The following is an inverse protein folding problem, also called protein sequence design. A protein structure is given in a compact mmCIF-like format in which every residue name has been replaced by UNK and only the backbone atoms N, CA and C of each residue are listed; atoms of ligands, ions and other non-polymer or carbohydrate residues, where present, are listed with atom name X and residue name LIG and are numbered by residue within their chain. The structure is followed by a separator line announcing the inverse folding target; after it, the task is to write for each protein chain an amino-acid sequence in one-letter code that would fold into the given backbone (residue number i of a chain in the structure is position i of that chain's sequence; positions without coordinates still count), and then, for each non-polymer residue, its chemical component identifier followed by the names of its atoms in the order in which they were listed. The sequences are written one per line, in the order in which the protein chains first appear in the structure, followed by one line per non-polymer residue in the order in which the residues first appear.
data_IF_740877092541
#
_entry.id   IF_740877092541
#
_cell.length_a   1.000
_cell.length_b   1.000
_cell.length_c   1.000
_cell.angle_alpha   90.00
_cell.angle_beta   90.00
_cell.angle_gamma   90.00
#
_symmetry.space_group_name_H-M   'P 1'
#
loop_
_entity.id
_entity.type
_entity.pdbx_description
1 polymer ?
#
# COMPACT_ATOMS: atom_id res chain seq x y z
N UNK A 1 -11.44 -0.81 6.67
CA UNK A 1 -13.05 -0.57 7.41
C UNK A 1 -13.84 -1.52 7.09
N UNK A 2 -13.95 -2.29 5.80
CA UNK A 2 -14.33 -3.51 5.38
C UNK A 2 -14.26 -5.35 5.90
N UNK A 3 -13.43 -5.47 6.96
CA UNK A 3 -12.73 -6.48 7.66
C UNK A 3 -13.23 -6.50 9.34
N UNK A 4 -13.69 -5.35 9.60
CA UNK A 4 -13.46 -5.68 11.36
C UNK A 4 -15.05 -5.61 11.90
N UNK A 5 -14.94 -6.61 12.98
CA UNK A 5 -16.21 -7.06 13.61
C UNK A 5 -17.70 -6.18 13.84
N UNK A 6 -18.40 -6.33 13.88
CA UNK A 6 -19.54 -5.17 13.97
C UNK A 6 -19.50 -4.42 15.24
N UNK A 7 -18.74 -4.96 16.42
CA UNK A 7 -18.68 -3.88 17.51
C UNK A 7 -17.26 -2.53 17.02
N UNK A 8 -16.39 -3.14 16.78
CA UNK A 8 -15.11 -2.48 16.28
C UNK A 8 -15.41 -1.31 14.93
N UNK A 9 -16.47 -1.47 14.21
CA UNK A 9 -17.36 -0.30 13.46
C UNK A 9 -18.39 0.65 14.00
N UNK A 10 -19.08 -0.07 14.98
CA UNK A 10 -20.13 1.19 15.42
C UNK A 10 -18.85 1.99 16.67
N UNK A 11 -17.69 1.44 17.68
CA UNK A 11 -16.70 2.10 18.24
C UNK A 11 -15.73 3.31 17.29
N UNK A 12 -15.87 3.05 16.05
CA UNK A 12 -14.92 3.82 15.38
C UNK A 12 -15.98 5.43 14.88
N UNK A 13 -17.35 5.04 15.13
CA UNK A 13 -18.08 6.42 14.42
C UNK A 13 -17.65 7.43 15.97
N UNK A 14 -17.88 7.48 17.35
CA UNK A 14 -18.11 8.16 18.23
C UNK A 14 -16.65 8.64 18.48
N UNK A 15 -15.76 7.69 18.18
CA UNK A 15 -14.18 8.03 18.20
C UNK A 15 -13.91 8.83 17.67
N UNK A 16 -14.59 8.94 16.12
CA UNK A 16 -14.11 9.76 15.34
C UNK A 16 -14.64 10.98 15.27
N UNK A 17 -16.08 10.89 15.43
CA UNK A 17 -16.87 12.09 15.75
C UNK A 17 -16.02 13.21 17.08
N UNK A 18 -15.81 12.52 18.31
CA UNK A 18 -15.27 13.40 19.15
C UNK A 18 -13.79 13.94 18.97
N UNK A 19 -13.11 13.15 17.96
CA UNK A 19 -11.37 13.35 17.28
C UNK A 19 -11.90 14.57 16.50
N UNK A 20 -12.61 14.47 16.09
CA UNK A 20 -13.23 16.00 14.80
C UNK A 20 -13.38 16.85 15.96
N UNK A 21 -14.56 16.65 16.82
CA UNK A 21 -15.02 18.16 17.60
C UNK A 21 -14.08 18.92 18.22
N UNK A 22 -12.81 17.48 19.07
CA UNK A 22 -11.58 18.05 19.81
C UNK A 22 -10.96 19.03 18.44
N UNK A 23 -10.61 18.36 17.78
CA UNK A 23 -10.16 19.25 16.46
C UNK A 23 -9.95 20.75 15.96
N UNK A 24 -11.46 20.84 15.77
CA UNK A 24 -12.43 22.07 16.09
C UNK A 24 -12.39 22.83 16.72
N UNK A 25 -12.67 22.33 18.18
CA UNK A 25 -12.47 23.22 19.68
C UNK A 25 -10.99 23.83 19.35
N UNK A 26 -9.64 22.58 19.38
CA UNK A 26 -8.84 23.80 19.53
C UNK A 26 -8.33 24.31 18.40
N UNK A 27 -8.75 24.32 16.89
CA UNK A 27 -8.81 25.58 16.17
C UNK A 27 -9.58 26.74 16.20
N UNK A 28 -10.62 26.66 16.94
CA UNK A 28 -11.16 27.69 17.42
C UNK A 28 -10.75 28.36 18.74
N UNK A 29 -10.12 26.99 19.45
CA UNK A 29 -9.60 28.06 20.68
C UNK A 29 -8.44 29.20 20.15
N UNK A 30 -7.78 28.75 19.25
CA UNK A 30 -6.30 29.17 18.97
C UNK A 30 -6.67 30.08 17.75
N UNK A 31 -7.79 30.40 17.32
CA UNK A 31 -7.77 31.62 16.02
C UNK A 31 -8.85 32.64 16.57
N UNK A 32 -9.44 31.92 18.05
CA UNK A 32 -10.31 33.50 18.21
C UNK A 32 -9.97 34.74 18.88
N UNK A 33 -8.39 34.31 19.43
CA UNK A 33 -8.18 35.78 20.21
C UNK A 33 -6.95 36.30 19.56
N UNK A 34 -7.00 37.46 19.13
CA UNK A 34 -5.58 38.22 18.11
C UNK A 34 -4.35 37.61 19.25
N UNK A 35 -4.58 37.61 20.00
CA UNK A 35 -3.13 37.34 20.90
C UNK A 35 -2.70 35.47 20.47
N UNK A 36 -3.44 35.11 20.22
CA UNK A 36 -3.74 33.61 20.18
C UNK A 36 -2.93 32.85 18.15
N UNK A 37 -3.08 33.92 17.92
CA UNK A 37 -3.15 33.80 16.51
C UNK A 37 -1.96 33.19 15.79
N UNK A 38 -0.57 33.45 16.55
CA UNK A 38 0.53 32.83 16.37
C UNK A 38 0.83 31.28 16.60
N UNK A 39 -0.07 30.90 17.96
CA UNK A 39 -0.25 29.38 18.41
C UNK A 39 -1.19 28.69 17.16
N UNK A 40 -2.40 29.54 16.58
CA UNK A 40 -2.87 28.95 15.56
C UNK A 40 -2.39 28.52 14.24
N UNK A 41 -1.60 29.62 13.72
CA UNK A 41 -0.63 29.54 12.96
C UNK A 41 0.51 28.34 12.79
N UNK A 42 0.76 27.92 14.42
CA UNK A 42 2.04 26.76 15.01
C UNK A 42 0.72 25.35 14.85
N UNK A 43 -0.38 25.18 14.96
CA UNK A 43 -1.28 24.31 15.24
C UNK A 43 -1.24 23.79 13.40
N UNK A 44 -1.87 24.92 12.24
CA UNK A 44 -2.08 24.56 10.88
C UNK A 44 -0.16 23.64 10.39
N UNK A 45 0.60 24.36 10.64
CA UNK A 45 2.06 23.84 10.88
C UNK A 45 2.59 22.32 10.99
N UNK A 46 1.57 22.10 12.59
CA UNK A 46 1.59 20.88 13.16
C UNK A 46 0.77 19.51 12.43
N UNK A 47 -0.64 20.47 12.44
CA UNK A 47 -1.37 19.40 11.44
C UNK A 47 -0.71 18.74 9.86
N UNK A 48 -0.06 19.62 9.16
CA UNK A 48 0.86 19.40 7.70
C UNK A 48 1.18 18.03 8.09
N UNK A 49 2.44 18.23 9.14
CA UNK A 49 3.09 17.76 9.77
C UNK A 49 2.82 16.24 10.07
N UNK A 50 1.83 15.73 10.99
CA UNK A 50 1.10 15.36 11.34
C UNK A 50 0.37 14.26 9.91
N UNK A 51 -0.25 14.91 9.21
CA UNK A 51 -0.67 14.41 8.07
C UNK A 51 0.62 13.63 7.35
N UNK A 52 1.87 13.82 6.77
CA UNK A 52 3.07 13.54 6.39
C UNK A 52 3.55 12.75 6.85
N UNK A 53 3.56 12.49 8.37
CA UNK A 53 4.13 11.31 9.33
C UNK A 53 2.84 9.99 8.99
N UNK A 54 1.38 10.14 9.14
CA UNK A 54 0.47 9.59 8.43
C UNK A 54 0.62 8.54 7.70
N UNK A 55 0.99 9.50 6.82
CA UNK A 55 1.31 8.88 4.70
C UNK A 55 2.24 8.33 4.96
N UNK A 56 3.63 8.86 5.78
CA UNK A 56 4.97 8.19 5.70
C UNK A 56 4.81 6.16 6.15
N UNK A 57 3.88 6.55 7.33
CA UNK A 57 3.57 5.25 8.04
C UNK A 57 2.82 4.42 7.11
N UNK A 58 1.64 4.62 6.46
CA UNK A 58 1.14 4.22 5.32
C UNK A 58 1.30 3.60 4.29
N UNK A 59 2.84 4.35 4.11
CA UNK A 59 3.70 3.56 2.98
C UNK A 59 4.51 2.76 3.56
N UNK A 60 4.91 2.83 4.11
CA UNK A 60 5.94 2.02 4.80
C UNK A 60 5.02 0.87 5.37
N UNK A 61 3.98 0.44 5.68
CA UNK A 61 3.02 -0.54 5.78
C UNK A 61 3.10 -1.06 4.70
N UNK A 62 2.26 -0.40 3.64
CA UNK A 62 2.37 -1.47 2.38
C UNK A 62 3.63 -1.83 1.68
N UNK A 63 4.80 -0.91 1.65
CA UNK A 63 6.03 -1.94 2.03
C UNK A 63 5.99 -3.03 2.28
N UNK A 64 6.03 -3.32 3.70
CA UNK A 64 6.14 -4.73 4.19
C UNK A 64 4.94 -5.59 4.06
N UNK A 65 3.63 -5.01 3.50
CA UNK A 65 2.95 -6.30 2.52
C UNK A 65 3.53 -6.32 1.64
N UNK A 66 3.73 -5.81 0.69
CA UNK A 66 4.11 -6.25 -0.74
C UNK A 66 5.30 -6.96 -0.76
N UNK A 67 6.37 -6.50 0.01
CA UNK A 67 7.69 -7.75 0.79
C UNK A 67 7.41 -8.82 1.33
N UNK A 68 6.96 -8.61 1.95
CA UNK A 68 6.18 -10.39 2.65
C UNK A 68 5.82 -11.23 1.39
N UNK A 69 4.57 -10.61 1.27
CA UNK A 69 3.80 -11.51 -0.17
C UNK A 69 4.53 -11.90 -1.62
N UNK A 70 5.66 -11.12 -2.10
CA UNK A 70 6.36 -11.45 -3.36
C UNK A 70 7.51 -12.49 -2.45
N UNK A 71 7.76 -12.07 -1.12
CA UNK A 71 8.74 -13.11 -0.82
C UNK A 71 8.24 -14.52 -0.79
N UNK A 72 6.64 -14.64 -0.56
CA UNK A 72 6.39 -16.00 -0.55
C UNK A 72 5.78 -16.41 -1.43
N UNK A 73 5.85 -15.44 -2.94
CA UNK A 73 5.77 -16.29 -4.23
C UNK A 73 7.01 -16.46 -4.71
N UNK A 74 8.51 -15.78 -4.51
CA UNK A 74 9.35 -15.90 -4.54
C UNK A 74 10.02 -17.39 -4.23
N UNK A 75 9.25 -17.60 -2.99
CA UNK A 75 9.82 -18.97 -2.15
C UNK A 75 8.86 -20.80 -2.41
N UNK A 76 7.37 -20.01 -2.77
CA UNK A 76 6.65 -21.07 -3.35
C UNK A 76 6.51 -21.30 -4.47
N UNK A 77 6.28 -20.57 -5.44
CA UNK A 77 5.73 -20.44 -7.00
C UNK A 77 7.01 -20.31 -7.67
N UNK A 78 7.85 -19.53 -7.23
CA UNK A 78 9.15 -19.44 -8.48
C UNK A 78 8.42 -17.87 -9.56
N UNK A 79 7.81 -17.34 -9.82
CA UNK A 79 7.40 -16.28 -10.40
C UNK A 79 7.90 -15.35 -10.60
N UNK A 80 8.24 -15.13 -8.99
CA UNK A 80 9.18 -13.60 -8.99
C UNK A 80 10.69 -14.51 -8.87
N UNK A 81 11.41 -13.63 -9.65
CA UNK A 81 13.04 -13.90 -9.49
C UNK A 81 13.50 -12.82 -7.82
N UNK A 82 14.24 -13.69 -7.05
CA UNK A 82 14.60 -13.12 -5.65
C UNK A 82 14.82 -11.52 -6.25
N UNK A 83 16.04 -11.51 -7.15
CA UNK A 83 16.63 -10.53 -7.48
C UNK A 83 15.43 -9.22 -7.43
N UNK A 84 14.44 -9.28 -7.77
CA UNK A 84 13.66 -8.03 -7.36
C UNK A 84 13.23 -7.74 -6.76
N UNK A 85 13.07 -8.53 -5.74
CA UNK A 85 12.81 -8.23 -4.06
C UNK A 85 13.56 -7.42 -3.74
N UNK A 86 14.26 -6.54 -3.73
CA UNK A 86 15.06 -5.92 -3.98
C UNK A 86 14.79 -4.81 -4.15
N UNK A 87 14.12 -4.45 -4.96
CA UNK A 87 13.47 -2.96 -5.56
C UNK A 87 11.82 -3.09 -5.50
N UNK A 88 11.50 -3.89 -5.69
CA UNK A 88 9.39 -3.83 -5.95
C UNK A 88 9.06 -3.33 -4.66
N UNK A 89 9.25 -3.92 -3.37
CA UNK A 89 8.51 -3.38 -2.18
C UNK A 89 9.47 -1.65 -1.86
N UNK A 90 10.44 -1.62 -2.12
CA UNK A 90 10.59 -0.09 -1.82
C UNK A 90 10.27 0.93 -2.69
N UNK A 91 9.53 1.70 -2.83
CA UNK A 91 9.04 3.06 -3.47
C UNK A 91 9.75 3.91 -4.11
N UNK A 92 11.10 3.88 -3.53
CA UNK A 92 12.50 4.67 -3.96
C UNK A 92 13.03 4.08 -5.23
N UNK A 93 13.23 2.68 -4.98
CA UNK A 93 14.07 1.63 -5.60
C UNK A 93 13.08 0.97 -6.86
N UNK A 94 12.04 0.64 -6.96
CA UNK A 94 11.02 0.26 -8.00
C UNK A 94 10.94 1.31 -9.25
N UNK A 95 11.07 2.34 -9.26
CA UNK A 95 11.16 3.57 -10.06
C UNK A 95 12.74 3.04 -11.06
N UNK A 96 13.78 2.74 -10.30
CA UNK A 96 15.40 2.57 -10.88
C UNK A 96 15.35 1.81 -12.24
N UNK A 97 16.07 2.59 -12.83
CA UNK A 97 16.48 2.18 -14.56
C UNK A 97 17.47 0.34 -13.93
N UNK A 98 17.90 -0.34 -15.11
CA UNK A 98 19.06 -1.23 -14.92
C UNK A 98 18.72 -2.43 -14.04
N UNK A 99 17.65 -2.75 -13.12
CA UNK A 99 17.35 -3.85 -12.31
C UNK A 99 16.59 -5.06 -13.07
N UNK A 100 15.84 -4.39 -14.10
CA UNK A 100 14.68 -4.88 -15.00
C UNK A 100 15.57 -5.16 -15.96
N UNK A 101 15.36 -5.72 -17.27
CA UNK A 101 16.07 -6.23 -18.31
C UNK A 101 14.98 -5.57 -19.56
N UNK A 102 15.45 -4.43 -21.08
CA UNK A 102 15.56 -3.10 -21.25
C UNK A 102 13.83 -3.97 -22.20
N UNK A 103 14.31 -5.17 -22.18
CA UNK A 103 12.88 -5.53 -23.39
C UNK A 103 11.52 -5.60 -22.47
N UNK A 104 11.42 -5.92 -21.23
CA UNK A 104 10.35 -5.51 -20.02
C UNK A 104 9.76 -4.22 -20.12
N UNK A 105 8.81 -4.29 -20.58
CA UNK A 105 8.11 -3.11 -20.02
C UNK A 105 7.69 -2.74 -18.45
N UNK A 106 9.05 -1.98 -17.87
CA UNK A 106 9.44 -1.82 -16.54
C UNK A 106 7.48 -1.63 -15.94
N UNK A 107 7.11 -0.41 -16.09
CA UNK A 107 5.76 0.33 -15.53
C UNK A 107 4.72 -0.68 -15.25
N UNK A 108 4.38 -1.55 -16.70
CA UNK A 108 3.50 -2.70 -16.37
C UNK A 108 3.81 -3.93 -15.57
N UNK A 109 4.92 -4.14 -15.29
CA UNK A 109 5.77 -4.85 -14.55
C UNK A 109 5.30 -4.74 -13.39
N UNK A 110 5.89 -3.40 -12.99
CA UNK A 110 6.18 -3.15 -11.29
C UNK A 110 4.31 -3.14 -11.06
N UNK A 111 3.75 -2.41 -11.82
CA UNK A 111 2.14 -2.39 -11.85
C UNK A 111 1.37 -3.83 -11.40
N UNK A 112 1.58 -4.85 -11.85
CA UNK A 112 1.17 -5.96 -11.79
C UNK A 112 1.54 -6.78 -10.87
N UNK A 113 3.09 -6.90 -10.51
CA UNK A 113 3.49 -7.71 -8.97
C UNK A 113 3.31 -6.67 -7.86
N UNK A 114 3.11 -5.53 -7.67
CA UNK A 114 2.30 -4.77 -6.62
C UNK A 114 1.18 -5.67 -6.25
N UNK A 115 0.12 -5.12 -7.82
CA UNK A 115 -1.16 -5.80 -7.80
C UNK A 115 -1.30 -7.16 -7.22
N UNK A 116 -0.71 -8.04 -7.70
CA UNK A 116 -0.17 -9.63 -6.85
C UNK A 116 0.00 -9.37 -5.62
N UNK A 117 0.76 -9.13 -5.04
CA UNK A 117 0.96 -8.58 -3.71
C UNK A 117 -0.21 -8.04 -2.66
N UNK A 118 -0.66 -7.19 -3.30
CA UNK A 118 -1.72 -6.68 -2.73
C UNK A 118 -3.31 -7.68 -3.01
N UNK A 119 -3.33 -8.11 -3.98
CA UNK A 119 -4.61 -9.11 -4.09
C UNK A 119 -4.83 -10.64 -3.17
N UNK A 120 -2.96 -10.71 -3.51
CA UNK A 120 -2.57 -12.18 -2.69
C UNK A 120 -2.87 -11.20 -0.90
N UNK A 121 -2.44 -10.62 -0.67
CA UNK A 121 -3.26 -10.20 0.96
C UNK A 121 -4.31 -9.99 1.04
N UNK A 122 -5.33 -9.46 0.55
CA UNK A 122 -6.35 -9.65 0.42
C UNK A 122 -7.63 -10.69 0.70
N UNK A 123 -6.78 -11.60 -0.48
CA UNK A 123 -7.31 -12.97 0.16
C UNK A 123 -7.57 -14.02 0.86
N UNK A 124 -6.36 -13.41 1.79
CA UNK A 124 -6.28 -13.84 3.32
C UNK A 124 -6.96 -13.18 4.41
N UNK A 125 -7.98 -12.36 4.12
CA UNK A 125 -8.76 -11.37 5.09
C UNK A 125 -9.87 -11.28 4.76
N UNK A 126 -10.40 -12.01 3.06
CA UNK A 126 -11.75 -11.72 2.75
C UNK A 126 -12.64 -13.23 3.60
N UNK A 127 -14.04 -12.96 3.47
CA UNK A 127 -14.69 -13.68 3.73
C UNK A 127 -14.91 -14.79 2.22
N UNK A 128 -15.41 -16.29 2.24
CA UNK A 128 -15.29 -17.74 1.35
C UNK A 128 -15.66 -16.98 0.14
N UNK A 129 -17.02 -16.34 0.01
CA UNK A 129 -17.87 -16.06 -1.02
C UNK A 129 -17.01 -14.65 -1.87
N UNK A 130 -16.25 -14.45 -1.67
CA UNK A 130 -15.31 -13.41 -2.32
C UNK A 130 -13.83 -13.54 -2.61
N UNK A 131 -13.10 -14.66 -1.93
CA UNK A 131 -11.78 -15.17 -1.77
C UNK A 131 -12.18 -15.89 -3.32
N UNK A 132 -12.72 -16.88 -3.74
CA UNK A 132 -12.72 -17.93 -5.27
C UNK A 132 -12.44 -16.47 -6.06
N UNK A 133 -12.88 -15.49 -5.81
CA UNK A 133 -12.91 -14.26 -7.36
C UNK A 133 -11.67 -13.52 -6.94
N UNK A 134 -10.99 -13.24 -5.74
CA UNK A 134 -9.84 -12.90 -5.40
C UNK A 134 -8.59 -13.70 -6.14
N UNK A 135 -8.63 -14.84 -5.76
CA UNK A 135 -7.76 -15.85 -6.16
C UNK A 135 -7.56 -15.98 -7.68
N UNK A 136 -8.49 -16.43 -8.46
CA UNK A 136 -8.71 -15.88 -9.57
C UNK A 136 -8.10 -15.24 -10.19
N UNK A 137 -8.28 -13.69 -9.77
CA UNK A 137 -6.87 -12.51 -10.16
C UNK A 137 -5.81 -13.00 -10.02
N UNK A 138 -5.75 -13.79 -8.47
CA UNK A 138 -4.00 -13.82 -8.25
C UNK A 138 -3.27 -14.80 -8.98
N UNK A 139 -4.35 -15.71 -9.72
CA UNK A 139 -3.06 -16.44 -10.36
C UNK A 139 -3.35 -15.90 -12.43
N UNK A 140 -4.34 -15.10 -12.27
CA UNK A 140 -3.96 -14.38 -13.59
C UNK A 140 -3.10 -13.31 -13.71
N UNK A 141 -2.68 -12.81 -12.73
CA UNK A 141 -1.25 -12.02 -11.97
C UNK A 141 -0.09 -12.55 -12.43
N UNK A 142 -0.02 -13.73 -11.73
CA UNK A 142 1.19 -14.98 -11.79
C UNK A 142 1.08 -15.15 -13.06
N UNK A 143 0.31 -15.60 -13.96
CA UNK A 143 0.75 -15.86 -15.39
C UNK A 143 0.98 -14.66 -16.20
N UNK A 144 0.38 -13.44 -15.94
CA UNK A 144 1.21 -12.25 -16.71
C UNK A 144 2.29 -12.03 -16.25
N UNK A 145 2.90 -12.54 -15.44
CA UNK A 145 4.12 -11.71 -14.96
C UNK A 145 5.55 -13.10 -15.42
N UNK A 146 4.93 -14.31 -15.66
CA UNK A 146 5.70 -15.43 -16.02
C UNK A 146 5.61 -15.18 -17.77
N UNK A 147 4.59 -14.84 -18.35
CA UNK A 147 4.68 -14.54 -19.88
C UNK A 147 5.52 -13.43 -19.75
N UNK A 148 5.73 -12.00 -19.02
CA UNK A 148 6.39 -10.92 -19.06
C UNK A 148 8.27 -11.42 -18.69
N UNK A 149 8.34 -11.79 -17.74
CA UNK A 149 9.84 -12.36 -16.79
C UNK A 149 10.55 -13.62 -17.73
N UNK A 150 9.46 -14.70 -18.30
CA UNK A 150 10.20 -15.65 -18.54
C UNK A 150 10.04 -16.38 -20.08
N UNK A 151 9.16 -16.13 -20.85
CA UNK A 151 8.66 -16.35 -22.04
C UNK A 151 9.40 -15.22 -22.97
N UNK A 152 9.61 -13.96 -22.66
CA UNK A 152 10.19 -13.09 -23.35
C UNK A 152 11.84 -13.43 -23.60
N UNK A 153 12.26 -14.17 -22.31
CA UNK A 153 14.04 -14.37 -22.28
C UNK A 153 13.80 -15.56 -23.51
N UNK A 154 13.08 -16.73 -23.64
CA UNK A 154 13.55 -17.79 -24.87
C UNK A 154 13.16 -17.14 -26.04
N UNK A 155 12.59 -16.26 -26.16
CA UNK A 155 12.85 -15.64 -27.97
C UNK A 155 13.84 -14.95 -28.12
N UNK A 156 14.60 -14.43 -27.71
CA UNK A 156 15.88 -13.59 -27.32
C UNK A 156 16.97 -14.00 -27.16
N UNK A 157 17.14 -15.73 -26.96
CA UNK A 157 18.21 -17.18 -27.04
C UNK A 157 17.83 -17.44 -28.65
#
# INVERSE_FOLDING_TARGET
AKFKGMFAKMAIIPVGLRLAMFMHFMWNLTVSFNSTALIGFAFMIMSVIIIFVVFQFAVHNEGKIILRELTDEANTTGYIPREHLAHLPFTSKRGKKGWLANHINHKDYVKTAIKLAIRKNQTKSLKANKQAAYQREVDALRSRIYTMVFYQQQKTQ
#
